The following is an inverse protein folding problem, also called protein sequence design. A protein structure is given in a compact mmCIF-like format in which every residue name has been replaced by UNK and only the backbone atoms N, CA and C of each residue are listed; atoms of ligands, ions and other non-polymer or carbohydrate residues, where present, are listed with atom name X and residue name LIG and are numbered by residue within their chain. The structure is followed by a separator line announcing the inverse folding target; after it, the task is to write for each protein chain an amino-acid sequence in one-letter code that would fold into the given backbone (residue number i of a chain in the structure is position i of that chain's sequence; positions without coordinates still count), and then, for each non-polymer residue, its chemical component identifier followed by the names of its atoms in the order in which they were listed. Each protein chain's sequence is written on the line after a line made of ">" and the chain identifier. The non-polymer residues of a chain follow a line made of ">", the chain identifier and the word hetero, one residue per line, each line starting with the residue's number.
data_IF_951726786256
#
_entry.id   IF_951726786256
#
_cell.length_a   1.000
_cell.length_b   1.000
_cell.length_c   1.000
_cell.angle_alpha   90.00
_cell.angle_beta   90.00
_cell.angle_gamma   90.00
#
_symmetry.space_group_name_H-M   'P 1'
#
loop_
_entity.id
_entity.type
_entity.pdbx_description
1 polymer ?
#
# COMPACT_ATOMS: atom_id res chain seq x y z
N UNK A 1 41.86 -24.17 22.79
CA UNK A 1 42.83 -22.83 22.36
C UNK A 1 42.07 -22.88 20.60
N UNK A 2 41.09 -21.89 20.70
CA UNK A 2 40.15 -22.11 19.53
C UNK A 2 41.08 -20.92 18.46
N UNK A 3 41.51 -21.93 17.19
CA UNK A 3 41.70 -21.52 16.20
C UNK A 3 41.39 -20.40 15.25
N UNK A 4 41.86 -19.39 14.73
CA UNK A 4 41.50 -18.12 14.24
C UNK A 4 40.65 -18.50 12.72
N UNK A 5 39.41 -18.30 12.90
CA UNK A 5 38.43 -18.33 12.22
C UNK A 5 38.84 -16.95 11.01
N UNK A 6 38.87 -17.26 9.88
CA UNK A 6 38.82 -15.98 8.65
C UNK A 6 37.66 -14.88 9.13
N UNK A 7 38.08 -13.52 8.36
CA UNK A 7 37.16 -12.53 8.83
C UNK A 7 35.76 -12.73 7.94
N UNK A 8 35.72 -13.61 7.29
CA UNK A 8 34.20 -13.75 6.34
C UNK A 8 33.19 -14.24 7.05
N UNK A 9 33.11 -14.84 7.94
CA UNK A 9 32.23 -14.83 8.76
C UNK A 9 32.22 -14.74 9.75
N UNK A 10 32.46 -13.79 10.60
CA UNK A 10 32.33 -12.98 11.92
C UNK A 10 30.24 -12.54 11.59
N UNK A 11 30.07 -13.38 12.40
CA UNK A 11 28.59 -13.44 12.50
C UNK A 11 28.54 -12.21 13.37
N UNK A 12 28.20 -11.18 12.41
CA UNK A 12 27.97 -9.40 13.90
C UNK A 12 26.72 -9.77 14.15
N UNK A 13 27.35 -9.61 15.65
CA UNK A 13 26.53 -9.75 16.84
C UNK A 13 25.80 -9.04 16.90
N UNK A 14 24.01 -8.79 16.25
CA UNK A 14 22.99 -7.88 15.88
C UNK A 14 22.75 -7.67 17.08
N UNK A 15 23.54 -6.67 17.97
CA UNK A 15 23.39 -5.26 18.45
C UNK A 15 22.76 -4.26 17.38
N UNK A 16 21.67 -4.59 17.04
CA UNK A 16 21.00 -3.52 16.84
C UNK A 16 20.74 -2.92 18.14
N UNK A 17 21.50 -1.44 18.44
CA UNK A 17 20.88 -0.97 19.69
C UNK A 17 19.56 -0.37 18.76
N UNK A 18 18.31 -1.50 19.29
CA UNK A 18 17.24 -0.77 19.14
C UNK A 18 17.47 0.63 19.63
N UNK A 19 17.24 1.42 18.28
CA UNK A 19 16.86 2.99 18.24
C UNK A 19 15.77 2.47 18.85
N UNK A 20 14.84 2.33 20.13
CA UNK A 20 13.73 2.39 21.04
C UNK A 20 13.47 3.82 20.95
N UNK A 21 13.72 4.56 19.95
CA UNK A 21 12.69 6.20 20.09
C UNK A 21 11.70 5.92 20.39
N UNK A 22 10.93 6.11 21.65
CA UNK A 22 9.67 6.01 22.57
C UNK A 22 9.08 6.85 21.49
N UNK A 23 8.91 6.29 19.89
CA UNK A 23 7.38 6.47 19.53
C UNK A 23 6.52 5.55 20.39
N UNK A 24 5.47 5.98 21.20
CA UNK A 24 4.32 5.25 21.28
C UNK A 24 3.45 5.44 20.30
N UNK A 25 4.08 4.89 19.32
CA UNK A 25 2.92 4.97 18.02
C UNK A 25 2.32 3.86 17.94
N UNK A 26 1.13 3.77 18.43
CA UNK A 26 -0.37 3.49 17.94
C UNK A 26 -0.48 2.10 17.20
N UNK A 27 -0.65 1.12 17.45
CA UNK A 27 -0.50 0.16 16.80
C UNK A 27 -2.17 -0.03 16.40
N UNK A 28 -3.25 0.61 17.01
CA UNK A 28 -4.47 1.16 16.56
C UNK A 28 -4.56 2.02 15.06
N UNK A 29 -3.52 2.80 14.15
CA UNK A 29 -3.87 3.13 13.21
C UNK A 29 -2.77 2.84 12.05
N UNK A 30 -4.03 2.26 11.17
CA UNK A 30 -3.48 1.57 10.14
C UNK A 30 -1.97 2.27 9.48
N UNK A 31 -1.67 1.50 8.90
CA UNK A 31 0.07 1.96 8.23
C UNK A 31 -0.50 2.61 7.18
N UNK A 32 -0.03 3.81 6.71
CA UNK A 32 -0.18 5.16 5.57
C UNK A 32 -0.26 3.91 4.31
N UNK A 33 0.23 3.09 3.77
CA UNK A 33 -0.49 2.63 2.08
C UNK A 33 -1.73 2.06 2.81
N UNK A 34 -1.77 1.17 4.00
CA UNK A 34 -3.09 0.74 4.44
C UNK A 34 -4.40 1.38 3.93
N UNK A 35 -4.05 3.30 5.08
CA UNK A 35 -5.14 4.11 4.46
C UNK A 35 -4.98 4.50 3.45
N UNK A 36 -3.94 4.19 2.63
CA UNK A 36 -4.22 5.30 1.12
C UNK A 36 -5.24 3.87 0.53
N UNK A 37 -5.02 2.78 0.52
CA UNK A 37 -5.90 1.71 -0.14
C UNK A 37 -7.14 1.47 -0.03
N UNK A 38 -7.73 1.82 1.68
CA UNK A 38 -8.94 2.36 1.86
C UNK A 38 -9.64 3.46 1.27
N UNK A 39 -8.53 4.29 1.05
CA UNK A 39 -9.43 5.48 0.26
C UNK A 39 -9.50 5.35 -0.97
N UNK A 40 -9.00 4.51 -1.76
CA UNK A 40 -8.56 4.49 -3.23
C UNK A 40 -9.55 3.59 -3.50
N UNK A 41 -10.08 2.60 -2.72
CA UNK A 41 -11.31 1.43 -2.74
C UNK A 41 -12.76 2.89 -2.28
N UNK A 42 -12.85 3.59 -1.43
CA UNK A 42 -13.98 4.14 -1.42
C UNK A 42 -13.85 5.13 -2.61
N UNK A 43 -12.87 5.59 -3.23
CA UNK A 43 -13.14 6.63 -4.86
C UNK A 43 -13.88 5.60 -5.40
N UNK A 44 -13.20 4.31 -5.67
CA UNK A 44 -13.59 3.50 -6.96
C UNK A 44 -14.76 3.24 -6.60
N UNK A 45 -15.85 3.00 -5.35
CA UNK A 45 -17.18 2.39 -5.46
C UNK A 45 -17.89 3.94 -5.08
N UNK A 46 -17.78 5.37 -5.43
CA UNK A 46 -18.37 6.46 -5.74
C UNK A 46 -18.00 6.62 -6.96
N UNK A 47 -17.43 6.93 -7.56
CA UNK A 47 -16.38 7.25 -8.97
C UNK A 47 -17.11 6.52 -10.24
N UNK A 48 -16.69 4.97 -10.07
CA UNK A 48 -16.78 4.33 -11.40
C UNK A 48 -18.39 4.14 -11.32
N UNK A 49 -18.69 4.22 -12.58
CA UNK A 49 -19.94 3.74 -13.36
C UNK A 49 -20.25 2.60 -13.25
N UNK A 50 -20.85 1.56 -12.17
CA UNK A 50 -21.23 0.03 -12.28
C UNK A 50 -22.14 -0.17 -14.00
N UNK A 51 -22.00 -1.33 -15.03
CA UNK A 51 -22.56 -1.41 -15.46
C UNK A 51 -22.50 -3.24 -15.92
N UNK A 52 -23.69 -3.35 -16.63
CA UNK A 52 -23.91 -4.67 -16.85
C UNK A 52 -23.27 -4.59 -18.63
N UNK A 53 -22.31 -5.76 -18.45
CA UNK A 53 -21.47 -5.87 -19.65
C UNK A 53 -22.01 -7.09 -19.89
N UNK A 54 -22.13 -7.68 -21.71
CA UNK A 54 -21.99 -8.58 -22.26
C UNK A 54 -20.71 -8.78 -22.91
N UNK A 55 -19.72 -9.48 -22.83
CA UNK A 55 -18.67 -10.64 -23.21
C UNK A 55 -18.74 -11.85 -23.68
N UNK A 56 -17.96 -12.47 -24.53
CA UNK A 56 -18.32 -13.88 -24.99
C UNK A 56 -19.52 -14.35 -24.66
N UNK A 57 -20.47 -13.83 -25.42
CA UNK A 57 -21.68 -14.54 -24.82
C UNK A 57 -22.61 -14.32 -23.57
N UNK A 58 -21.24 -14.50 -22.60
CA UNK A 58 -21.86 -14.07 -21.26
C UNK A 58 -21.96 -12.67 -20.53
N UNK A 59 -23.34 -12.90 -19.62
CA UNK A 59 -23.50 -11.14 -18.92
C UNK A 59 -22.94 -10.84 -17.45
N UNK A 60 -22.07 -9.96 -17.32
CA UNK A 60 -21.70 -9.54 -16.23
C UNK A 60 -22.64 -8.29 -16.02
N UNK A 61 -22.68 -8.74 -14.13
CA UNK A 61 -23.67 -7.89 -13.28
C UNK A 61 -22.61 -7.37 -13.09
N UNK A 62 -22.74 -5.64 -12.30
CA UNK A 62 -21.73 -4.90 -11.49
C UNK A 62 -20.50 -4.89 -12.17
N UNK A 63 -20.30 -5.23 -13.13
CA UNK A 63 -18.65 -4.46 -13.41
C UNK A 63 -18.72 -3.31 -14.37
N UNK A 64 -17.18 -2.93 -14.47
CA UNK A 64 -16.83 -1.80 -14.86
C UNK A 64 -15.50 -2.14 -15.67
N UNK A 65 -15.08 -1.59 -16.48
CA UNK A 65 -13.78 -1.86 -17.24
C UNK A 65 -12.09 -1.41 -16.38
N UNK A 66 -11.45 -2.04 -16.86
CA UNK A 66 -9.95 -1.74 -16.22
C UNK A 66 -9.24 -0.06 -16.25
N UNK A 67 -9.95 0.29 -17.72
CA UNK A 67 -9.73 1.93 -17.65
C UNK A 67 -10.56 2.66 -16.95
N UNK A 68 -11.81 2.50 -16.95
CA UNK A 68 -12.63 3.51 -16.04
C UNK A 68 -11.91 3.52 -14.22
N UNK A 69 -11.57 2.35 -13.99
CA UNK A 69 -10.67 1.92 -13.07
C UNK A 69 -9.76 2.91 -12.31
N UNK A 70 -8.60 3.25 -13.60
CA UNK A 70 -7.55 3.35 -14.07
C UNK A 70 -7.71 4.83 -14.04
N UNK A 71 -9.05 5.40 -14.79
CA UNK A 71 -9.58 7.28 -14.50
C UNK A 71 -9.57 7.16 -13.14
N UNK A 72 -10.53 6.67 -12.72
CA UNK A 72 -11.28 7.05 -11.33
C UNK A 72 -9.51 7.26 -10.53
N UNK A 73 -8.97 6.55 -10.34
CA UNK A 73 -7.60 5.76 -9.16
C UNK A 73 -6.55 7.52 -9.58
N UNK A 74 -6.73 7.60 -10.31
CA UNK A 74 -5.76 8.98 -11.63
C UNK A 74 -6.70 10.04 -11.06
N UNK A 75 -7.48 10.32 -11.06
CA UNK A 75 -8.29 11.62 -10.88
C UNK A 75 -8.19 11.26 -9.39
N UNK A 76 -8.57 10.52 -8.89
CA UNK A 76 -8.77 10.54 -7.19
C UNK A 76 -7.26 10.87 -6.88
N UNK A 77 -6.17 10.19 -6.95
CA UNK A 77 -4.83 10.18 -7.05
C UNK A 77 -4.38 12.53 -7.41
N UNK A 78 -4.85 12.89 -8.60
CA UNK A 78 -4.69 13.73 -8.99
C UNK A 78 -4.70 15.33 -7.92
N UNK A 79 -6.15 14.78 -7.43
CA UNK A 79 -7.42 15.49 -6.43
C UNK A 79 -6.81 15.51 -5.21
N UNK A 80 -6.15 14.37 -4.47
CA UNK A 80 -5.83 14.32 -3.14
C UNK A 80 -4.43 13.64 -2.85
N UNK A 81 -3.50 13.31 -3.82
CA UNK A 81 -1.75 13.54 -3.63
C UNK A 81 -1.30 14.62 -3.29
N UNK A 82 -1.87 15.02 -2.15
CA UNK A 82 -0.99 16.21 -1.04
C UNK A 82 -0.56 15.13 -0.17
N UNK A 83 0.26 14.37 -1.03
CA UNK A 83 1.13 13.73 -0.35
C UNK A 83 2.95 14.04 -0.19
N UNK A 84 2.78 15.20 -0.68
CA UNK A 84 3.80 16.28 -0.12
C UNK A 84 3.90 16.86 1.14
N UNK A 85 5.21 16.76 2.22
CA UNK A 85 5.51 16.69 3.00
C UNK A 85 4.63 16.47 4.60
N UNK A 86 4.79 15.33 4.90
CA UNK A 86 4.56 16.00 6.97
C UNK A 86 5.68 16.65 7.11
N UNK A 87 5.59 17.96 8.18
CA UNK A 87 6.47 18.47 8.76
C UNK A 87 7.35 17.59 10.12
#
# INVERSE_FOLDING_TARGET
>A
MAVDLTPRFRRLNSQTRSFRENTQHDFSRPFGATQLWHNIIKALQSQVEVRRCRRHLRVHAECFTGSDAVDAVLSYLMQNVVFCTSE
#
